data_IF_358092432818
#
_entry.id   IF_358092432818
#
_cell.length_a   1.000
_cell.length_b   1.000
_cell.length_c   1.000
_cell.angle_alpha   90.00
_cell.angle_beta   90.00
_cell.angle_gamma   90.00
#
_symmetry.space_group_name_H-M   'P 1'
#
loop_
_entity.id
_entity.type
_entity.pdbx_description
1 polymer ?
#
# COMPACT_ATOMS: atom_id res chain seq x y z
N UNK A 1 1.61 -2.92 13.25
CA UNK A 1 0.70 -3.94 13.72
C UNK A 1 0.75 -3.76 15.60
N UNK A 2 1.93 -4.50 16.16
CA UNK A 2 2.06 -4.19 17.42
C UNK A 2 1.66 -3.44 18.20
N UNK A 3 2.29 -2.39 17.80
CA UNK A 3 1.64 -1.46 18.44
C UNK A 3 0.24 -0.82 18.73
N UNK A 4 -0.30 -1.35 17.78
CA UNK A 4 -1.92 -1.45 17.82
C UNK A 4 -2.92 -2.37 18.09
N UNK A 5 -2.33 -3.76 18.62
CA UNK A 5 -2.71 -4.80 18.70
C UNK A 5 -4.15 -5.42 19.27
N UNK A 6 -4.25 -3.99 20.07
CA UNK A 6 -5.42 -4.07 20.91
C UNK A 6 -6.72 -3.19 20.82
N UNK A 7 -6.25 -1.85 19.36
CA UNK A 7 -7.24 -1.55 18.90
C UNK A 7 -8.15 -1.63 17.67
N UNK A 8 -9.24 -1.49 17.23
CA UNK A 8 -9.40 -1.41 15.95
C UNK A 8 -9.44 -0.92 14.87
N UNK A 9 -7.95 -1.07 14.52
CA UNK A 9 -7.38 -1.36 13.41
C UNK A 9 -6.74 -2.25 13.56
N UNK A 10 -6.21 -2.24 11.58
CA UNK A 10 -5.71 -3.39 10.63
C UNK A 10 -4.75 -2.45 9.53
N UNK A 11 -4.28 -3.73 8.74
CA UNK A 11 -3.46 -3.14 7.82
C UNK A 11 -3.98 -4.12 6.83
N UNK A 12 -4.14 -4.07 4.97
CA UNK A 12 -4.74 -4.28 4.38
C UNK A 12 -3.52 -4.54 3.42
N UNK A 13 -2.80 -5.67 2.92
CA UNK A 13 -1.61 -5.77 1.69
C UNK A 13 -2.26 -5.84 0.67
N UNK A 14 -1.67 -5.20 -0.38
CA UNK A 14 -1.80 -5.72 -1.88
C UNK A 14 -0.86 -5.86 -2.44
N UNK A 15 0.28 -7.29 -2.73
CA UNK A 15 1.09 -7.09 -3.88
C UNK A 15 0.44 -6.36 -5.34
N UNK A 16 1.44 -6.02 -5.52
CA UNK A 16 1.18 -5.40 -7.10
C UNK A 16 2.93 -5.04 -7.83
N UNK A 17 3.13 -6.03 -9.03
CA UNK A 17 4.29 -6.16 -9.87
C UNK A 17 4.62 -5.14 -10.94
N UNK A 18 3.60 -3.89 -10.66
CA UNK A 18 4.19 -2.56 -11.77
C UNK A 18 5.40 -1.85 -11.29
N UNK A 19 6.16 -1.94 -10.29
CA UNK A 19 7.15 -0.72 -10.00
C UNK A 19 8.56 -2.06 -9.92
N UNK A 20 9.19 -1.94 -10.94
CA UNK A 20 10.24 -2.49 -11.14
C UNK A 20 10.31 -3.94 -11.56
N UNK A 21 9.29 -4.50 -11.60
CA UNK A 21 8.67 -5.82 -11.69
C UNK A 21 9.31 -6.76 -10.05
N UNK A 22 9.16 -5.92 -9.25
CA UNK A 22 10.08 -6.50 -7.79
C UNK A 22 8.97 -7.38 -7.25
N UNK A 23 7.55 -7.36 -7.35
CA UNK A 23 6.89 -8.85 -6.79
C UNK A 23 6.59 -9.53 -7.95
N UNK A 24 7.65 -10.51 -8.44
CA UNK A 24 7.09 -11.69 -9.87
C UNK A 24 6.45 -12.77 -9.08
N UNK A 25 6.39 -12.72 -7.97
CA UNK A 25 5.86 -14.79 -7.30
C UNK A 25 4.31 -14.29 -7.59
N UNK A 26 3.74 -15.98 -7.77
CA UNK A 26 2.58 -15.86 -7.70
C UNK A 26 1.68 -16.27 -6.58
N UNK A 27 0.98 -15.79 -6.53
CA UNK A 27 -0.41 -15.30 -5.22
C UNK A 27 0.46 -16.23 -4.00
N UNK A 28 0.68 -17.90 -4.45
CA UNK A 28 0.56 -18.79 -3.50
C UNK A 28 2.06 -18.62 -3.01
N UNK A 29 2.66 -17.94 -3.38
CA UNK A 29 4.37 -17.95 -2.76
C UNK A 29 4.59 -16.89 -2.00
N UNK A 30 3.66 -15.56 -2.28
CA UNK A 30 4.01 -14.59 -1.55
C UNK A 30 4.95 -14.45 -0.36
N UNK A 31 3.53 -15.38 0.76
CA UNK A 31 4.23 -14.99 2.03
C UNK A 31 5.27 -16.01 1.77
N UNK A 32 5.75 -16.84 1.21
CA UNK A 32 6.94 -17.84 1.46
C UNK A 32 8.13 -17.16 1.00
N UNK A 33 7.73 -15.89 0.15
CA UNK A 33 8.95 -15.18 -0.03
C UNK A 33 9.29 -14.10 0.73
N UNK A 34 7.79 -13.66 1.80
CA UNK A 34 8.35 -12.84 3.02
C UNK A 34 8.82 -13.37 3.60
N UNK A 35 8.55 -14.75 4.20
CA UNK A 35 9.27 -15.45 5.15
C UNK A 35 10.76 -15.78 5.31
N UNK A 36 11.32 -16.22 3.53
CA UNK A 36 12.30 -17.04 3.67
C UNK A 36 13.29 -16.15 2.69
N UNK A 37 12.42 -15.33 1.79
CA UNK A 37 13.88 -14.16 1.20
C UNK A 37 13.98 -12.96 1.76
N UNK A 38 12.84 -12.07 1.65
CA UNK A 38 12.57 -11.00 2.11
C UNK A 38 11.95 -10.31 2.52
N UNK A 39 11.57 -9.90 3.90
CA UNK A 39 12.83 -9.46 4.55
C UNK A 39 13.46 -11.02 4.71
N UNK A 40 12.82 -12.24 4.90
CA UNK A 40 13.80 -13.52 5.32
C UNK A 40 13.21 -13.91 6.72
N UNK A 41 14.49 -14.51 7.17
CA UNK A 41 14.74 -14.87 8.70
C UNK A 41 12.67 -15.22 9.61
N UNK A 42 11.80 -15.87 8.58
CA UNK A 42 10.50 -16.11 9.62
C UNK A 42 10.38 -15.69 9.23
N UNK A 43 10.18 -13.99 8.62
CA UNK A 43 9.06 -13.04 8.80
C UNK A 43 7.86 -13.27 8.35
N UNK A 44 6.81 -13.01 9.18
CA UNK A 44 4.86 -13.41 8.80
C UNK A 44 4.36 -11.99 8.97
N UNK A 45 3.62 -11.31 8.06
CA UNK A 45 2.75 -10.36 8.58
C UNK A 45 2.24 -10.58 9.27
N UNK A 46 1.01 -9.61 10.38
CA UNK A 46 0.76 -9.65 11.05
C UNK A 46 -1.17 -8.67 10.61
N UNK A 47 -1.23 -9.02 9.37
CA UNK A 47 -2.17 -8.64 8.59
C UNK A 47 -2.64 -9.36 7.38
N UNK A 48 -3.97 -9.28 6.76
CA UNK A 48 -4.39 -10.34 5.74
C UNK A 48 -3.37 -9.16 4.65
N UNK A 49 -3.05 -10.12 3.75
CA UNK A 49 -2.34 -10.15 2.65
C UNK A 49 -2.82 -10.47 1.42
N UNK A 50 -3.58 -9.56 0.14
CA UNK A 50 -4.44 -10.53 -0.68
C UNK A 50 -3.60 -10.53 -1.90
N UNK A 51 -4.10 -11.38 -2.86
CA UNK A 51 -3.62 -10.93 -4.18
C UNK A 51 -3.18 -10.52 -4.80
N UNK A 52 -2.16 -10.48 -5.84
CA UNK A 52 -1.34 -9.97 -6.38
C UNK A 52 -2.46 -8.86 -7.19
N UNK A 53 -2.44 -7.25 -7.95
CA UNK A 53 -3.38 -7.17 -8.35
C UNK A 53 -2.49 -5.69 -9.22
N UNK A 54 -3.49 -4.39 -10.13
CA UNK A 54 -2.61 -3.70 -11.13
C UNK A 54 -3.45 -2.63 -10.42
N UNK A 55 -2.58 -1.71 -9.63
CA UNK A 55 -2.55 -0.37 -9.07
C UNK A 55 -2.92 1.04 -10.14
N UNK A 56 -2.36 0.96 -11.10
CA UNK A 56 -2.38 2.13 -12.31
C UNK A 56 -2.67 0.82 -13.74
N UNK A 57 -2.85 2.33 -14.76
CA UNK A 57 -2.83 1.78 -15.62
C UNK A 57 -4.65 0.88 -16.21
N UNK A 58 -4.49 0.18 -17.29
CA UNK A 58 -5.67 -0.23 -18.07
C UNK A 58 -6.58 -1.38 -17.36
N UNK A 59 -5.28 -1.78 -16.33
CA UNK A 59 -6.21 -2.79 -15.56
C UNK A 59 -6.24 -2.78 -14.16
N UNK A 60 -6.70 -1.53 -13.89
CA UNK A 60 -6.37 -0.62 -12.43
C UNK A 60 -7.67 -1.42 -11.54
N UNK A 61 -7.35 -2.05 -10.41
CA UNK A 61 -8.97 -2.50 -9.28
C UNK A 61 -9.18 -1.54 -9.12
N UNK A 62 -10.34 -1.12 -9.21
CA UNK A 62 -11.63 -0.65 -8.73
C UNK A 62 -11.32 0.14 -7.39
N UNK A 63 -10.68 -0.92 -6.48
CA UNK A 63 -10.69 -0.69 -5.36
C UNK A 63 -9.31 0.76 -5.48
N UNK A 64 -8.24 0.60 -5.95
CA UNK A 64 -7.21 1.79 -6.51
C UNK A 64 -7.97 2.97 -6.55
N UNK A 65 -8.91 2.57 -7.86
CA UNK A 65 -9.21 3.71 -8.84
C UNK A 65 -10.06 4.74 -7.58
N UNK A 66 -10.74 3.83 -6.44
CA UNK A 66 -11.72 4.95 -5.58
C UNK A 66 -10.24 5.59 -4.50
N UNK A 67 -9.35 4.89 -4.34
CA UNK A 67 -8.52 4.96 -2.99
C UNK A 67 -7.60 6.59 -4.01
N UNK A 68 -7.23 6.48 -5.39
CA UNK A 68 -6.57 7.67 -5.85
C UNK A 68 -7.40 8.36 -6.15
N UNK A 69 -8.70 8.47 -6.64
CA UNK A 69 -9.97 9.41 -6.80
C UNK A 69 -10.19 10.11 -5.61
N UNK A 70 -9.88 9.68 -4.14
CA UNK A 70 -10.33 10.32 -2.90
C UNK A 70 -8.71 10.83 -2.78
N UNK A 71 -7.99 10.59 -2.83
CA UNK A 71 -6.78 11.45 -2.20
C UNK A 71 -5.83 11.57 -3.63
N UNK A 72 -5.24 12.97 -3.59
CA UNK A 72 -4.71 13.17 -5.27
C UNK A 72 -2.96 12.76 -4.60
N UNK A 73 -2.25 12.55 -5.56
CA UNK A 73 -0.88 12.36 -5.23
C UNK A 73 0.15 13.22 -4.71
N UNK A 74 1.15 12.51 -3.58
CA UNK A 74 1.80 13.13 -2.62
C UNK A 74 3.15 13.36 -3.05
N UNK A 75 3.71 12.81 -4.44
CA UNK A 75 4.67 12.75 -5.06
C UNK A 75 4.46 13.69 -6.02
N UNK A 76 5.50 14.74 -6.44
CA UNK A 76 5.20 15.37 -8.07
C UNK A 76 6.31 14.73 -8.78
N UNK A 77 6.91 13.53 -8.79
CA UNK A 77 8.26 13.34 -9.26
C UNK A 77 7.01 11.67 -10.07
N UNK A 78 7.17 11.76 -11.42
CA UNK A 78 6.80 9.91 -11.63
C UNK A 78 8.37 9.15 -12.46
N UNK A 79 8.89 8.53 -11.33
CA UNK A 79 10.30 8.03 -11.49
C UNK A 79 10.81 7.73 -12.51
N UNK A 80 11.67 6.66 -12.84
CA UNK A 80 11.72 5.94 -14.41
C UNK A 80 11.11 5.56 -15.32
N UNK A 81 10.57 5.63 -16.40
CA UNK A 81 9.76 5.15 -17.49
C UNK A 81 9.97 4.01 -17.54
N UNK A 82 11.70 3.49 -17.39
CA UNK A 82 12.22 2.14 -17.97
C UNK A 82 11.71 0.67 -16.57
N UNK A 83 11.44 1.19 -15.58
CA UNK A 83 10.85 0.64 -14.47
C UNK A 83 9.52 0.77 -14.42
N UNK A 84 8.53 1.39 -14.71
CA UNK A 84 7.53 1.72 -14.56
C UNK A 84 6.50 0.80 -15.71
N UNK A 85 5.94 -0.26 -15.43
CA UNK A 85 5.43 -1.36 -16.33
C UNK A 85 3.78 -1.12 -16.23
N UNK A 86 3.53 0.35 -16.75
CA UNK A 86 1.66 0.18 -16.87
C UNK A 86 1.48 1.47 -18.13
N UNK A 87 0.33 1.77 -18.75
CA UNK A 87 0.00 2.53 -19.55
C UNK A 87 -1.56 2.38 -19.38
N UNK A 88 -1.97 4.00 -19.77
CA UNK A 88 -1.70 5.19 -19.96
C UNK A 88 -1.19 5.73 -18.58
N UNK A 89 0.02 6.71 -18.19
CA UNK A 89 0.66 6.84 -16.94
C UNK A 89 -0.24 8.50 -16.96
N UNK A 90 -0.74 8.29 -15.25
CA UNK A 90 -1.83 9.29 -15.11
C UNK A 90 -0.96 10.09 -13.85
N UNK A 91 -1.68 11.26 -13.60
CA UNK A 91 -0.94 12.48 -12.57
C UNK A 91 -1.23 11.63 -11.57
N UNK A 92 -2.46 11.22 -10.87
CA UNK A 92 -2.59 10.52 -9.66
C UNK A 92 -2.45 9.23 -9.30
N UNK A 93 -1.75 8.49 -10.32
CA UNK A 93 -1.26 6.91 -10.65
C UNK A 93 -0.05 6.61 -8.93
N UNK A 94 0.02 5.48 -8.59
CA UNK A 94 0.59 5.41 -7.35
C UNK A 94 1.95 5.01 -7.95
N UNK A 95 3.24 6.13 -7.33
CA UNK A 95 4.47 6.01 -8.20
C UNK A 95 5.23 5.42 -7.92
N UNK A 96 5.16 4.01 -6.90
CA UNK A 96 6.08 3.08 -6.56
C UNK A 96 5.71 2.04 -5.23
N UNK A 97 6.49 1.11 -4.66
CA UNK A 97 6.12 -0.01 -4.39
C UNK A 97 5.80 1.13 -2.91
N UNK A 98 4.94 0.15 -1.75
CA UNK A 98 4.66 1.11 -0.49
C UNK A 98 3.68 2.35 -0.20
N UNK A 99 3.16 2.86 -1.31
CA UNK A 99 2.64 3.62 -0.56
C UNK A 99 0.97 3.64 -0.04
N UNK A 100 0.86 3.70 0.93
CA UNK A 100 -0.32 3.67 1.79
C UNK A 100 -1.38 4.64 2.03
N UNK A 101 -2.59 4.40 1.97
CA UNK A 101 -3.87 4.72 2.73
C UNK A 101 -4.35 4.70 3.51
N UNK A 102 -4.68 5.68 4.21
CA UNK A 102 -5.35 5.44 5.38
C UNK A 102 -6.97 5.76 5.32
N UNK A 103 -7.65 4.75 5.94
CA UNK A 103 -8.86 4.77 5.72
C UNK A 103 -9.57 4.57 7.03
N UNK A 104 -10.39 5.60 6.96
CA UNK A 104 -11.53 5.88 8.19
C UNK A 104 -12.37 4.41 8.71
N UNK A 105 -13.02 4.47 9.81
CA UNK A 105 -13.98 3.49 10.06
C UNK A 105 -15.19 2.91 9.17
N UNK A 106 -15.75 4.24 8.62
CA UNK A 106 -16.47 4.30 7.62
C UNK A 106 -16.50 3.87 5.71
N UNK A 107 -15.02 3.83 6.17
CA UNK A 107 -14.92 3.63 4.35
C UNK A 107 -14.44 4.84 4.14
N UNK A 108 -14.22 6.17 4.43
CA UNK A 108 -13.95 7.10 4.06
C UNK A 108 -12.13 7.18 3.46
N UNK A 109 -11.31 7.47 2.58
CA UNK A 109 -10.39 7.58 2.44
C UNK A 109 -9.72 8.96 3.42
N UNK A 110 -8.63 9.38 4.20
CA UNK A 110 -8.14 10.14 4.84
C UNK A 110 -7.20 11.02 4.56
N UNK A 111 -6.07 9.74 4.25
CA UNK A 111 -4.92 10.10 4.05
C UNK A 111 -4.11 9.39 2.80
N UNK A 112 -3.37 10.06 2.27
CA UNK A 112 -2.09 8.75 1.38
C UNK A 112 -0.86 9.63 1.71
N UNK A 113 -0.01 8.18 1.33
CA UNK A 113 1.34 8.43 2.03
C UNK A 113 2.17 8.00 0.94
N UNK A 114 3.67 8.64 0.65
CA UNK A 114 4.18 8.23 -0.36
C UNK A 114 5.00 7.18 0.59
N UNK A 115 6.23 6.36 -0.43
CA UNK A 115 7.40 5.34 0.17
C UNK A 115 8.47 6.27 1.17
N UNK A 116 8.44 7.39 0.96
CA UNK A 116 9.54 7.97 1.60
C UNK A 116 8.71 8.34 3.38
N UNK A 117 7.75 8.59 3.48
CA UNK A 117 7.02 9.29 4.38
C UNK A 117 7.30 8.20 5.63
N UNK A 118 7.91 8.41 6.75
CA UNK A 118 8.54 8.01 8.16
C UNK A 118 7.35 7.57 8.42
N UNK A 119 7.50 5.67 9.10
CA UNK A 119 6.55 5.51 9.73
C UNK A 119 6.07 5.99 10.92
N UNK A 120 7.15 6.95 11.73
CA UNK A 120 6.36 7.73 12.65
C UNK A 120 5.39 8.60 12.51
N UNK A 121 5.05 8.99 11.36
CA UNK A 121 4.39 10.08 11.00
C UNK A 121 2.59 9.34 10.72
N UNK A 122 2.83 8.20 10.26
CA UNK A 122 1.76 7.54 9.95
C UNK A 122 0.85 6.68 11.20
N UNK A 123 1.79 6.27 12.19
CA UNK A 123 1.83 5.74 13.34
C UNK A 123 1.24 6.79 14.11
N UNK A 124 1.87 8.25 14.50
CA UNK A 124 0.88 8.93 14.88
C UNK A 124 -0.30 9.73 13.90
N UNK A 125 -0.51 10.17 12.77
CA UNK A 125 -1.64 10.00 12.35
C UNK A 125 -2.84 8.82 12.27
N UNK A 126 -2.77 7.48 12.96
CA UNK A 126 -3.18 6.50 13.01
C UNK A 126 -3.43 6.57 14.87
N UNK A 127 -2.61 6.43 15.79
CA UNK A 127 -3.28 7.43 16.88
C UNK A 127 -3.96 8.19 17.25
N UNK A 128 -4.00 9.66 16.19
CA UNK A 128 -5.16 10.50 16.28
C UNK A 128 -6.49 9.80 16.27
N UNK A 129 -6.25 9.26 15.22
CA UNK A 129 -7.84 9.06 14.86
C UNK A 129 -8.25 8.11 15.79
N UNK A 130 -7.74 6.93 16.36
CA UNK A 130 -8.30 5.79 17.23
C UNK A 130 -8.94 6.76 18.54
N UNK A 131 -7.78 8.39 19.21
CA UNK A 131 -8.43 8.58 19.97
C UNK A 131 -10.14 9.29 19.68
N UNK A 132 -9.91 9.57 18.46
CA UNK A 132 -11.55 10.43 18.03
C UNK A 132 -12.44 9.43 18.35
N UNK A 133 -12.01 7.76 18.39
CA UNK A 133 -12.96 6.59 18.34
C UNK A 133 -13.73 6.32 19.62
N UNK A 134 -12.87 6.99 20.55
CA UNK A 134 -13.04 6.75 21.71
C UNK A 134 -13.67 7.77 22.24
#
# INVERSE_FOLDING_TARGET
MEIFADTPFTVLGFPCNQFGLQEPEEDHETLNVLKYVRPGGGFMPKFPVFSKLEVNGVGEDALFTFLKDSCPCVNPVIGDPKKLYWSPIKVNDIRWNFEKFLVLANGVPYKRYELNTPIKEVERDIAGLLKILR
#
